data_IF_685160032663
#
_entry.id   IF_685160032663
#
_cell.length_a   1.000
_cell.length_b   1.000
_cell.length_c   1.000
_cell.angle_alpha   90.00
_cell.angle_beta   90.00
_cell.angle_gamma   90.00
#
_symmetry.space_group_name_H-M   'P 1'
#
loop_
_entity.id
_entity.type
_entity.pdbx_description
1 polymer ?
#
# COMPACT_ATOMS: atom_id res chain seq x y z
N UNK A 1 -56.75 -38.41 -29.31
CA UNK A 1 -56.93 -38.12 -28.08
C UNK A 1 -55.69 -39.16 -27.53
N UNK A 2 -54.54 -38.88 -26.72
CA UNK A 2 -53.65 -38.82 -25.55
C UNK A 2 -52.59 -38.47 -25.29
N UNK A 3 -52.28 -38.76 -24.53
CA UNK A 3 -51.38 -37.15 -23.63
C UNK A 3 -49.78 -37.81 -23.56
N UNK A 4 -49.08 -36.57 -23.40
CA UNK A 4 -48.34 -36.45 -22.93
C UNK A 4 -46.85 -37.17 -22.27
N UNK A 5 -45.64 -36.53 -21.92
CA UNK A 5 -44.19 -36.56 -21.58
C UNK A 5 -43.21 -37.25 -22.31
N UNK A 6 -42.32 -36.16 -22.16
CA UNK A 6 -40.89 -36.19 -23.11
C UNK A 6 -39.95 -35.49 -22.46
N UNK A 7 -40.19 -34.48 -21.00
CA UNK A 7 -38.95 -34.10 -20.70
C UNK A 7 -37.99 -33.13 -21.46
N UNK A 8 -38.48 -31.98 -21.35
CA UNK A 8 -37.17 -30.61 -21.15
C UNK A 8 -36.08 -31.10 -19.99
N UNK A 9 -35.27 -31.07 -20.98
CA UNK A 9 -33.79 -30.68 -19.72
C UNK A 9 -33.01 -30.13 -21.29
N UNK A 10 -33.15 -28.87 -21.34
CA UNK A 10 -32.22 -28.22 -22.11
C UNK A 10 -31.64 -27.51 -20.55
N UNK A 11 -30.74 -27.90 -20.01
CA UNK A 11 -30.37 -27.43 -18.51
C UNK A 11 -28.94 -26.32 -19.34
N UNK A 12 -29.92 -25.38 -19.00
CA UNK A 12 -28.79 -23.75 -19.70
C UNK A 12 -28.37 -23.49 -18.25
N UNK A 13 -26.65 -24.09 -18.74
CA UNK A 13 -25.75 -24.03 -17.85
C UNK A 13 -25.62 -22.03 -18.11
N UNK A 14 -26.08 -21.41 -17.22
CA UNK A 14 -26.32 -20.25 -16.27
C UNK A 14 -25.13 -20.63 -15.72
N UNK A 15 -23.60 -20.45 -16.43
CA UNK A 15 -22.45 -20.26 -15.52
C UNK A 15 -22.85 -19.31 -14.28
N UNK A 16 -22.61 -19.72 -13.18
CA UNK A 16 -22.36 -19.00 -11.92
C UNK A 16 -21.35 -18.34 -12.07
N UNK A 17 -21.36 -16.98 -12.73
CA UNK A 17 -20.02 -16.51 -12.54
C UNK A 17 -19.92 -16.37 -10.87
N UNK A 18 -18.69 -17.50 -10.65
CA UNK A 18 -18.53 -16.96 -8.92
C UNK A 18 -17.19 -15.93 -9.19
N UNK A 19 -17.69 -14.91 -8.58
CA UNK A 19 -17.69 -13.44 -8.69
C UNK A 19 -16.46 -13.50 -7.04
N UNK A 20 -14.81 -14.52 -7.79
CA UNK A 20 -14.15 -14.96 -6.63
C UNK A 20 -13.83 -13.63 -6.05
N UNK A 21 -14.19 -13.50 -5.10
CA UNK A 21 -13.93 -12.30 -3.90
C UNK A 21 -12.32 -12.45 -3.61
N UNK A 22 -11.68 -11.73 -3.52
CA UNK A 22 -10.00 -11.76 -3.22
C UNK A 22 -10.36 -11.13 -1.79
N UNK A 23 -9.67 -9.92 -1.64
CA UNK A 23 -9.43 -9.03 -0.71
C UNK A 23 -10.76 -7.68 -0.25
N UNK A 24 -11.07 -7.49 0.73
CA UNK A 24 -11.71 -5.83 1.34
C UNK A 24 -10.43 -5.03 1.88
N UNK A 25 -10.69 -3.81 1.70
CA UNK A 25 -9.43 -2.88 1.82
C UNK A 25 -10.16 -1.88 2.55
N UNK A 26 -9.42 -1.24 3.91
CA UNK A 26 -10.32 0.32 3.67
C UNK A 26 -9.14 1.18 4.79
N UNK A 27 -8.95 2.47 4.39
CA UNK A 27 -7.97 3.99 4.79
C UNK A 27 -8.69 4.43 5.80
N UNK A 28 -7.97 4.24 6.93
CA UNK A 28 -8.41 5.09 8.43
C UNK A 28 -9.61 4.83 8.78
N UNK A 29 -10.25 3.81 9.04
CA UNK A 29 -11.25 3.11 9.31
C UNK A 29 -12.44 4.02 8.76
N UNK A 30 -12.05 3.78 7.24
CA UNK A 30 -13.54 4.22 6.69
C UNK A 30 -14.05 2.87 6.02
N UNK A 31 -15.25 3.13 4.94
CA UNK A 31 -16.03 1.85 4.89
C UNK A 31 -14.87 1.07 4.13
N UNK A 32 -15.17 -0.53 3.85
CA UNK A 32 -14.78 -1.74 3.44
C UNK A 32 -14.97 -1.40 1.62
N UNK A 33 -13.74 -1.36 1.07
CA UNK A 33 -13.72 -1.34 -0.15
C UNK A 33 -13.54 -2.69 -0.43
N UNK A 34 -14.15 -3.45 -1.65
CA UNK A 34 -14.09 -4.57 -2.43
C UNK A 34 -13.17 -4.94 -3.41
N UNK A 35 -11.66 -5.42 -3.21
CA UNK A 35 -10.81 -5.31 -4.27
C UNK A 35 -11.13 -7.12 -4.90
N UNK A 36 -11.77 -7.32 -6.05
CA UNK A 36 -12.31 -8.41 -6.99
C UNK A 36 -10.99 -9.18 -7.18
N UNK A 37 -10.53 -9.95 -7.69
CA UNK A 37 -9.86 -11.23 -8.14
C UNK A 37 -9.62 -10.79 -9.12
N UNK A 38 -8.23 -10.28 -9.70
CA UNK A 38 -7.76 -9.99 -10.84
C UNK A 38 -7.96 -7.81 -10.73
N UNK A 39 -8.39 -7.76 -10.15
CA UNK A 39 -8.51 -6.35 -9.72
C UNK A 39 -7.58 -5.19 -9.17
N UNK A 40 -7.79 -4.06 -9.11
CA UNK A 40 -7.07 -3.05 -8.84
C UNK A 40 -7.36 -2.13 -7.83
N UNK A 41 -7.19 -1.77 -6.32
CA UNK A 41 -7.96 -0.99 -5.51
C UNK A 41 -6.72 -0.12 -6.08
N UNK A 42 -7.55 1.91 -6.83
CA UNK A 42 -7.13 2.62 -6.25
C UNK A 42 -7.30 3.56 -5.33
N UNK A 43 -6.21 4.02 -4.50
CA UNK A 43 -6.88 4.77 -3.24
C UNK A 43 -5.78 5.97 -3.54
N UNK A 44 -6.22 7.23 -2.90
CA UNK A 44 -5.80 8.59 -2.71
C UNK A 44 -5.90 8.70 -1.37
N UNK A 45 -4.81 8.99 -0.50
CA UNK A 45 -4.38 8.73 0.70
C UNK A 45 -4.16 9.85 1.29
N UNK A 46 -4.48 10.72 2.76
CA UNK A 46 -3.88 12.12 2.78
C UNK A 46 -3.08 11.59 3.79
N UNK A 47 -1.41 12.01 4.14
CA UNK A 47 -0.49 11.49 5.28
C UNK A 47 0.27 13.15 5.71
N UNK A 48 0.21 12.64 6.84
CA UNK A 48 1.26 13.73 7.75
C UNK A 48 2.85 13.31 7.33
N UNK A 49 3.59 14.36 6.43
CA UNK A 49 4.95 14.16 6.62
C UNK A 49 5.58 15.09 8.17
N UNK A 50 6.51 14.26 8.68
CA UNK A 50 6.80 14.73 9.71
C UNK A 50 8.71 14.42 9.52
N UNK A 51 9.51 14.99 10.07
CA UNK A 51 11.12 14.08 10.42
C UNK A 51 10.66 12.98 11.53
N UNK A 52 11.38 12.24 11.22
CA UNK A 52 11.73 11.05 12.49
C UNK A 52 12.28 10.86 13.26
N UNK A 53 12.54 10.56 14.43
CA UNK A 53 12.97 10.19 15.69
C UNK A 53 14.02 10.63 15.37
N UNK A 54 14.72 9.76 14.74
CA UNK A 54 16.65 9.63 14.50
C UNK A 54 17.10 11.01 13.96
N UNK A 55 16.05 11.49 13.09
CA UNK A 55 16.49 12.81 12.20
C UNK A 55 17.00 12.38 10.93
N UNK A 56 17.38 10.94 10.67
CA UNK A 56 17.82 11.03 9.69
C UNK A 56 16.73 10.74 8.50
N UNK A 57 15.18 10.64 8.42
CA UNK A 57 14.06 10.47 7.84
C UNK A 57 13.42 11.37 7.77
N UNK A 58 12.55 11.62 6.99
CA UNK A 58 10.97 12.27 6.71
C UNK A 58 10.26 10.87 6.12
N UNK A 59 9.26 10.79 7.60
CA UNK A 59 8.40 10.09 7.35
C UNK A 59 6.93 10.33 6.65
N UNK A 60 6.34 9.57 6.10
CA UNK A 60 4.90 9.61 5.79
C UNK A 60 3.94 8.78 6.49
N UNK A 61 3.00 9.37 7.15
CA UNK A 61 2.84 8.58 8.61
C UNK A 61 1.55 9.23 8.42
N UNK A 62 0.23 8.79 8.91
CA UNK A 62 -1.20 9.11 9.25
C UNK A 62 -1.81 7.83 8.66
N UNK A 63 -1.37 6.93 7.52
CA UNK A 63 -2.47 6.19 6.50
C UNK A 63 -2.08 4.86 7.35
N UNK A 64 -3.31 4.41 7.79
CA UNK A 64 -3.72 3.20 8.60
C UNK A 64 -4.46 2.42 7.39
N UNK A 65 -3.86 1.80 6.78
CA UNK A 65 -4.51 0.49 6.07
C UNK A 65 -4.78 -0.61 6.53
N UNK A 66 -6.19 -1.26 6.64
CA UNK A 66 -6.08 -2.01 6.68
C UNK A 66 -7.34 -2.87 5.83
N UNK A 67 -6.49 -4.63 5.17
CA UNK A 67 -7.70 -5.41 4.80
C UNK A 67 -7.75 -6.78 5.74
N UNK A 68 -8.90 -7.16 4.87
CA UNK A 68 -9.22 -8.52 5.12
C UNK A 68 -9.83 -9.74 4.49
N UNK A 69 -9.87 -10.82 4.59
CA UNK A 69 -10.03 -11.54 3.95
C UNK A 69 -11.97 -12.08 2.88
N UNK A 70 -11.94 -11.41 2.06
CA UNK A 70 -13.62 -11.15 1.37
C UNK A 70 -13.45 -12.61 0.75
N UNK A 71 -14.47 -13.08 1.67
CA UNK A 71 -14.86 -14.62 1.40
C UNK A 71 -14.93 -15.03 -0.16
N UNK A 72 -13.85 -16.04 -0.18
CA UNK A 72 -13.82 -16.78 -1.62
C UNK A 72 -14.81 -18.05 -1.10
N UNK A 73 -15.68 -18.23 -2.36
CA UNK A 73 -16.67 -19.61 -1.93
C UNK A 73 -16.56 -20.67 -1.17
N UNK A 74 -16.70 -20.79 0.31
CA UNK A 74 -16.81 -21.83 0.70
C UNK A 74 -16.56 -21.76 2.06
N UNK A 75 -16.63 -22.38 3.34
CA UNK A 75 -15.98 -22.26 4.95
C UNK A 75 -15.13 -22.22 4.94
N UNK A 76 -13.96 -22.22 4.65
CA UNK A 76 -13.10 -23.55 4.81
C UNK A 76 -11.68 -22.50 5.89
N UNK A 77 -11.86 -22.71 7.19
CA UNK A 77 -10.91 -21.81 8.13
C UNK A 77 -8.96 -21.78 7.51
N UNK A 78 -8.81 -22.80 6.89
CA UNK A 78 -7.60 -22.22 6.47
C UNK A 78 -6.92 -21.67 5.19
N UNK A 79 -8.36 -20.92 4.62
CA UNK A 79 -8.19 -20.17 3.74
C UNK A 79 -7.26 -18.75 4.33
N UNK A 80 -5.99 -18.29 3.22
CA UNK A 80 -5.48 -17.34 3.91
C UNK A 80 -5.11 -16.41 2.59
N UNK A 81 -5.51 -14.94 3.41
CA UNK A 81 -4.99 -13.42 1.85
C UNK A 81 -3.57 -13.62 2.07
N UNK A 82 -2.70 -12.76 1.77
CA UNK A 82 -1.30 -12.76 1.97
C UNK A 82 -1.17 -11.04 1.01
N UNK A 83 -0.37 -10.12 1.82
CA UNK A 83 0.07 -8.97 1.71
C UNK A 83 1.67 -8.94 1.19
N UNK A 84 2.39 -8.69 -0.47
CA UNK A 84 3.40 -8.49 -0.11
C UNK A 84 3.86 -7.23 -1.62
N UNK A 85 5.39 -6.66 -1.53
CA UNK A 85 6.02 -6.42 -2.02
C UNK A 85 6.24 -7.12 -3.41
N UNK A 86 5.90 -7.04 -4.46
CA UNK A 86 5.60 -7.97 -5.75
C UNK A 86 6.30 -6.90 -7.02
N UNK A 87 7.09 -7.31 -7.72
CA UNK A 87 7.30 -6.55 -9.30
C UNK A 87 6.48 -6.99 -10.22
N UNK A 88 5.02 -8.02 -9.67
CA UNK A 88 3.85 -8.03 -10.78
C UNK A 88 3.28 -6.67 -11.10
N UNK A 89 2.96 -6.21 -9.73
CA UNK A 89 2.49 -4.65 -9.60
C UNK A 89 3.19 -3.15 -9.71
N UNK A 90 4.69 -3.70 -10.45
CA UNK A 90 5.49 -2.86 -10.52
C UNK A 90 6.58 -2.73 -9.13
N UNK A 91 7.31 -1.36 -8.80
CA UNK A 91 8.10 -0.89 -7.71
C UNK A 91 7.06 -0.69 -6.34
N UNK A 92 7.29 -1.34 -5.37
CA UNK A 92 6.97 -1.43 -4.01
C UNK A 92 6.31 0.07 -3.94
N UNK A 93 7.76 0.70 -3.91
CA UNK A 93 7.49 2.49 -3.87
C UNK A 93 7.84 3.51 -4.97
N UNK A 94 7.46 4.21 -5.37
CA UNK A 94 7.61 5.13 -6.63
C UNK A 94 7.99 6.55 -5.53
N UNK A 95 8.58 7.42 -5.45
CA UNK A 95 8.90 8.62 -4.80
C UNK A 95 8.29 9.48 -6.07
N UNK A 96 7.54 10.73 -4.87
CA UNK A 96 6.84 11.76 -6.00
C UNK A 96 8.36 12.75 -6.29
N UNK A 97 7.52 13.63 -7.30
CA UNK A 97 8.23 14.42 -7.65
C UNK A 97 9.29 15.01 -6.73
N UNK A 98 8.65 15.44 -5.68
CA UNK A 98 9.35 16.22 -4.54
C UNK A 98 10.81 15.57 -4.19
N UNK A 99 10.98 14.16 -4.27
CA UNK A 99 11.79 13.13 -3.52
C UNK A 99 12.80 12.65 -4.84
N UNK A 100 12.56 12.90 -6.06
CA UNK A 100 13.40 12.48 -7.03
C UNK A 100 14.71 12.45 -6.46
N UNK A 101 15.20 13.55 -6.29
CA UNK A 101 17.02 13.56 -6.06
C UNK A 101 17.53 12.53 -4.70
N UNK A 102 16.23 12.21 -3.91
CA UNK A 102 16.73 11.75 -2.36
C UNK A 102 16.44 10.32 -2.46
N UNK A 103 17.31 9.71 -1.51
CA UNK A 103 17.21 8.20 -1.21
C UNK A 103 15.85 8.21 -0.70
N UNK A 104 14.88 7.09 -0.95
CA UNK A 104 13.49 6.83 -0.17
C UNK A 104 14.12 5.00 0.26
N UNK A 105 12.77 4.88 0.58
CA UNK A 105 12.08 3.76 1.07
C UNK A 105 10.93 3.24 1.63
N UNK A 106 10.57 2.39 2.55
CA UNK A 106 9.42 1.72 2.71
C UNK A 106 9.60 1.04 4.19
N UNK A 107 9.34 1.45 5.62
CA UNK A 107 9.39 0.96 7.07
C UNK A 107 8.44 0.17 6.55
N UNK A 108 8.93 -1.57 6.77
CA UNK A 108 7.61 -2.40 6.65
C UNK A 108 7.88 -3.68 7.93
N UNK A 109 6.62 -3.42 8.87
CA UNK A 109 6.71 -4.44 10.04
C UNK A 109 7.90 -4.28 10.49
N UNK A 110 7.93 -2.22 11.14
CA UNK A 110 9.17 -1.99 11.69
C UNK A 110 10.55 -2.07 11.13
N UNK A 111 10.85 -2.46 9.70
CA UNK A 111 11.99 -2.59 9.44
C UNK A 111 11.99 -1.76 8.10
N UNK A 112 13.36 -1.22 7.94
CA UNK A 112 13.73 0.03 7.15
C UNK A 112 14.10 -0.94 5.78
N UNK A 113 13.77 -0.64 4.53
CA UNK A 113 13.89 -1.02 3.30
C UNK A 113 14.24 -0.06 2.04
N UNK A 114 15.59 0.42 1.86
CA UNK A 114 15.64 1.50 1.08
C UNK A 114 15.25 1.17 -0.48
N UNK A 115 15.02 1.85 -1.06
CA UNK A 115 14.54 1.77 -2.57
C UNK A 115 15.90 1.45 -3.15
N UNK A 116 15.95 0.21 -4.28
CA UNK A 116 14.94 -0.34 -4.54
C UNK A 116 14.74 -1.73 -3.91
N UNK A 117 12.85 -1.08 -3.13
CA UNK A 117 12.40 -2.00 -2.12
C UNK A 117 12.52 -3.54 -2.80
N UNK A 118 13.56 -4.67 -2.18
CA UNK A 118 12.88 -6.19 -2.19
C UNK A 118 11.63 -6.83 -2.54
N UNK A 119 11.35 -7.75 -3.22
CA UNK A 119 9.98 -8.23 -3.61
C UNK A 119 9.97 -9.65 -2.87
N UNK A 120 8.77 -9.78 -3.14
CA UNK A 120 8.25 -10.76 -1.99
C UNK A 120 8.46 -10.55 0.06
N UNK A 121 8.32 -9.36 0.31
CA UNK A 121 8.56 -8.79 1.31
C UNK A 121 7.10 -9.11 1.87
N UNK A 122 6.45 -9.95 2.97
CA UNK A 122 5.35 -10.34 3.46
C UNK A 122 5.20 -9.05 4.52
N UNK A 123 3.95 -8.30 4.06
CA UNK A 123 3.04 -7.51 5.59
C UNK A 123 2.46 -8.01 5.94
N UNK A 124 1.71 -8.61 5.91
CA UNK A 124 0.57 -9.26 6.24
C UNK A 124 -0.32 -10.22 5.91
N UNK A 125 -1.02 -11.27 7.31
CA UNK A 125 -1.30 -12.18 6.16
C UNK A 125 -2.95 -12.74 6.86
N UNK A 126 -4.03 -12.65 6.34
CA UNK A 126 -5.48 -12.23 6.91
C UNK A 126 -6.21 -14.19 6.62
N UNK A 127 -6.25 -14.90 8.05
CA UNK A 127 -7.44 -15.69 7.78
C UNK A 127 -9.00 -15.39 7.23
N UNK A 128 -9.75 -16.45 6.67
CA UNK A 128 -10.64 -16.41 6.38
C UNK A 128 -11.82 -16.50 8.18
N UNK A 129 -11.25 -15.11 8.71
CA UNK A 129 -12.40 -15.03 9.94
C UNK A 129 -13.38 -13.32 9.55
N UNK A 130 -12.77 -13.00 8.46
CA UNK A 130 -13.58 -11.55 8.24
C UNK A 130 -13.04 -10.60 9.24
N UNK A 131 -11.60 -10.90 9.92
CA UNK A 131 -11.73 -9.49 11.07
C UNK A 131 -10.55 -8.62 9.69
N UNK A 132 -10.40 -7.27 10.19
CA UNK A 132 -9.55 -6.52 9.88
C UNK A 132 -7.63 -6.71 10.14
N UNK A 133 -7.15 -6.54 9.18
CA UNK A 133 -5.70 -6.63 9.93
C UNK A 133 -4.92 -5.73 9.30
N UNK A 134 -3.89 -5.17 9.63
CA UNK A 134 -3.30 -4.09 9.38
C UNK A 134 -2.35 -4.22 8.60
N UNK A 135 -2.23 -3.23 7.33
CA UNK A 135 -0.96 -3.92 6.78
C UNK A 135 0.03 -2.41 6.46
N UNK A 136 1.19 -3.12 7.83
CA UNK A 136 1.86 -2.38 8.17
C UNK A 136 3.52 -1.41 7.70
N UNK A 137 3.17 -0.62 6.73
CA UNK A 137 3.89 -0.21 5.65
C UNK A 137 3.98 1.57 5.77
N UNK A 138 5.04 2.03 5.60
CA UNK A 138 4.86 3.87 6.00
C UNK A 138 5.93 3.73 4.86
N UNK A 139 6.05 4.83 4.21
CA UNK A 139 7.27 5.28 3.20
C UNK A 139 8.14 6.45 3.99
N UNK A 140 9.43 6.40 3.56
CA UNK A 140 9.83 7.52 4.04
C UNK A 140 11.11 7.90 3.05
N UNK A 141 11.55 9.06 3.09
CA UNK A 141 12.85 10.36 2.14
C UNK A 141 13.83 10.42 3.36
N UNK A 142 14.80 10.03 2.95
CA UNK A 142 16.37 9.34 3.74
C UNK A 142 16.82 10.92 3.55
N UNK A 143 17.08 11.99 4.87
CA UNK A 143 17.58 13.11 5.03
C UNK A 143 19.46 13.03 4.48
N UNK A 144 20.03 13.13 3.77
CA UNK A 144 21.32 13.06 4.04
C UNK A 144 22.07 14.73 4.36
N UNK A 145 23.11 14.22 5.26
CA UNK A 145 23.78 15.18 6.00
C UNK A 145 24.70 15.72 4.88
N UNK A 146 24.26 17.15 4.32
CA UNK A 146 24.91 17.99 3.52
C UNK A 146 25.31 18.01 1.70
N UNK A 147 24.88 19.06 0.99
CA UNK A 147 23.71 20.08 1.34
C UNK A 147 22.93 18.88 0.46
N UNK A 148 21.33 18.66 1.38
CA UNK A 148 20.28 18.33 1.13
C UNK A 148 19.74 19.39 -0.01
N UNK A 149 19.25 19.12 -0.97
CA UNK A 149 17.87 19.82 -1.79
C UNK A 149 17.01 20.07 -0.77
N UNK A 150 16.91 21.41 -0.67
CA UNK A 150 15.63 22.14 0.12
C UNK A 150 14.24 21.76 -0.22
N UNK A 151 13.93 20.75 0.65
CA UNK A 151 12.70 20.27 0.49
C UNK A 151 11.20 20.73 1.10
N UNK A 152 10.87 21.23 -0.01
CA UNK A 152 9.12 22.19 -0.09
C UNK A 152 7.93 21.73 -0.02
N UNK A 153 7.66 20.81 1.01
CA UNK A 153 6.10 20.02 0.74
C UNK A 153 4.92 20.89 0.95
N UNK A 154 3.63 21.60 -0.01
CA UNK A 154 2.74 21.57 0.57
C UNK A 154 1.22 20.86 0.65
N UNK A 155 0.53 20.97 1.11
CA UNK A 155 -0.92 19.99 1.30
C UNK A 155 -1.05 20.12 -0.01
N UNK A 156 -1.62 18.83 -0.01
CA UNK A 156 -2.39 18.50 -1.86
C UNK A 156 -0.84 17.62 -2.26
N UNK A 157 -0.26 17.94 -2.17
CA UNK A 157 1.56 17.28 -3.05
C UNK A 157 1.33 15.76 -3.33
N UNK A 158 1.17 15.50 -4.22
CA UNK A 158 1.75 13.94 -4.79
C UNK A 158 3.10 13.72 -4.11
N UNK A 159 2.79 12.87 -2.77
CA UNK A 159 4.64 12.32 -2.04
C UNK A 159 4.91 11.06 -2.91
N UNK A 160 3.93 10.25 -3.31
CA UNK A 160 4.48 9.07 -3.96
C UNK A 160 3.42 7.87 -3.93
N UNK A 161 3.87 6.63 -5.28
CA UNK A 161 2.66 5.28 -4.98
C UNK A 161 3.40 4.41 -4.27
N UNK A 162 2.80 3.82 -3.23
CA UNK A 162 2.79 2.40 -2.81
C UNK A 162 1.98 1.27 -3.70
N UNK A 163 2.65 0.58 -3.99
CA UNK A 163 2.19 -0.83 -4.97
C UNK A 163 2.44 -2.30 -3.92
N UNK A 164 0.64 -2.78 -3.58
CA UNK A 164 1.24 -4.16 -2.96
C UNK A 164 0.62 -4.77 -4.30
N UNK A 165 0.59 -6.32 -3.74
CA UNK A 165 0.12 -7.93 -4.75
C UNK A 165 -0.50 -8.19 -3.68
N UNK A 166 -1.63 -9.15 -3.61
CA UNK A 166 -2.18 -10.05 -2.87
C UNK A 166 -2.47 -10.86 -3.60
N UNK A 167 -1.76 -12.39 -2.81
CA UNK A 167 -1.91 -13.55 -2.86
C UNK A 167 -2.50 -14.27 -1.95
N UNK A 168 -2.65 -15.79 -2.43
CA UNK A 168 -3.17 -16.80 -1.49
C UNK A 168 -2.99 -17.40 -1.62
N UNK A 169 -3.80 -19.15 -0.57
CA UNK A 169 -3.34 -20.30 -1.01
C UNK A 169 -4.41 -21.65 -1.37
N UNK A 170 -5.30 -20.57 -1.73
CA UNK A 170 -6.25 -21.46 -2.26
C UNK A 170 -6.82 -21.28 -3.61
N UNK A 171 -6.20 -20.12 -4.53
CA UNK A 171 -6.41 -20.41 -6.34
C UNK A 171 -5.60 -19.68 -6.52
N UNK A 172 -5.56 -19.60 -7.78
CA UNK A 172 -4.61 -18.81 -8.55
C UNK A 172 -4.79 -16.95 -8.68
N UNK A 173 -5.82 -17.07 -8.31
CA UNK A 173 -6.35 -15.24 -8.08
C UNK A 173 -5.43 -14.86 -7.41
N UNK A 174 -5.30 -12.98 -7.88
CA UNK A 174 -4.36 -12.07 -7.16
C UNK A 174 -5.30 -10.85 -7.29
N UNK A 175 -4.91 -9.81 -6.50
CA UNK A 175 -5.23 -8.54 -6.68
C UNK A 175 -4.33 -7.84 -6.35
N UNK A 176 -4.50 -6.44 -6.61
CA UNK A 176 -3.35 -4.75 -6.31
C UNK A 176 -3.78 -4.10 -5.57
N UNK A 177 -2.89 -3.73 -4.83
CA UNK A 177 -3.55 -2.21 -4.02
C UNK A 177 -2.58 -1.03 -4.51
N UNK A 178 -2.86 -0.08 -5.38
CA UNK A 178 -2.14 0.78 -5.80
C UNK A 178 -2.78 2.00 -5.03
N UNK A 179 -1.54 2.61 -3.90
CA UNK A 179 -2.11 4.30 -3.41
C UNK A 179 -1.15 5.08 -3.85
N UNK A 180 -1.96 6.47 -3.88
CA UNK A 180 -1.66 7.54 -4.23
C UNK A 180 -1.14 8.28 -2.62
N UNK A 181 -0.41 8.81 -2.01
CA UNK A 181 -0.21 9.19 -1.17
C UNK A 181 0.37 10.80 -1.28
N UNK A 182 -0.64 11.59 -0.67
CA UNK A 182 -0.80 13.06 -1.34
C UNK A 182 -0.48 13.52 0.72
N UNK A 183 0.01 15.01 0.56
CA UNK A 183 0.24 15.96 1.62
C UNK A 183 -0.81 16.44 2.24
N UNK A 184 -1.21 16.02 3.76
CA UNK A 184 -1.82 16.61 4.82
C UNK A 184 -1.49 18.15 5.40
N UNK A 185 -0.03 18.16 5.48
CA UNK A 185 0.69 19.32 5.77
C UNK A 185 1.09 19.95 5.40
N UNK A 186 2.18 21.17 5.43
CA UNK A 186 2.97 22.15 4.95
C UNK A 186 4.41 21.11 5.63
N UNK A 187 5.32 20.98 4.72
CA UNK A 187 6.64 20.24 5.77
C UNK A 187 7.82 21.01 4.84
N UNK A 188 8.83 21.34 5.65
CA UNK A 188 9.60 22.10 4.59
C UNK A 188 11.22 21.91 5.73
N UNK A 189 12.00 21.11 4.94
CA UNK A 189 13.48 21.26 5.60
C UNK A 189 14.54 21.89 5.00
N UNK A 190 15.46 22.73 4.95
CA UNK A 190 16.38 23.46 4.43
C UNK A 190 17.65 22.81 5.09
N UNK A 191 18.68 22.50 3.96
CA UNK A 191 20.26 22.53 4.81
C UNK A 191 20.47 23.79 5.64
N UNK A 192 21.17 23.89 6.53
CA UNK A 192 21.40 24.85 7.80
C UNK A 192 23.00 25.19 6.93
N UNK A 193 23.27 26.49 6.78
CA UNK A 193 24.72 26.73 6.04
C UNK A 193 25.34 27.12 7.01
N UNK A 194 25.66 26.32 7.99
CA UNK A 194 27.07 26.38 9.37
C UNK A 194 28.23 26.15 8.96
N UNK A 195 28.44 27.88 8.47
CA UNK A 195 29.70 28.32 8.19
C UNK A 195 30.56 28.22 8.98
N UNK A 196 31.05 27.31 9.64
CA UNK A 196 31.63 27.34 11.07
C UNK A 196 33.02 28.67 10.90
N UNK A 197 32.98 29.60 11.06
CA UNK A 197 33.54 30.77 10.59
C UNK A 197 35.00 30.62 11.30
N UNK A 198 35.84 29.31 11.08
CA UNK A 198 36.78 29.18 11.14
C UNK A 198 37.28 29.23 12.94
N UNK A 199 36.82 29.20 13.72
CA UNK A 199 37.05 29.64 15.19
C UNK A 199 37.14 31.13 15.63
N UNK A 200 36.68 32.03 14.46
CA UNK A 200 36.72 33.55 14.61
C UNK A 200 35.42 34.74 14.60
N UNK A 201 35.75 35.02 16.16
CA UNK A 201 34.39 36.08 16.40
C UNK A 201 33.89 36.86 15.33
N UNK A 202 32.64 37.22 15.05
CA UNK A 202 32.18 38.13 14.17
C UNK A 202 32.01 39.45 15.29
N UNK A 203 32.90 40.47 14.51
CA UNK A 203 33.03 41.65 15.16
C UNK A 203 31.47 42.23 14.32
#
# INVERSE_FOLDING_TARGET
MKRLYGVMVLLVLTGVATTVRATDCRVNGGPWIFVGAGGTLNLQVPVTVQLGADRTRIMLEGARLECRFSGFGGSQPWYTDYWATSARVGPAWVPGPKFTREGTGLRINGTHYNSPVPNGIRMTTMPNNGVGYPVDVTPYILVRNSPTNPIDVRIGDVLGGLNLEQTNNYNAGSAALALTYTAANNFSISPSTCTINNNNPID
#
